data_IF_352641135044
#
_entry.id   IF_352641135044
#
_cell.length_a   1.000
_cell.length_b   1.000
_cell.length_c   1.000
_cell.angle_alpha   90.00
_cell.angle_beta   90.00
_cell.angle_gamma   90.00
#
_symmetry.space_group_name_H-M   'P 1'
#
loop_
_entity.id
_entity.type
_entity.pdbx_description
1 polymer ?
#
# COMPACT_ATOMS: atom_id res chain seq x y z
N UNK A 1 9.40 -13.91 9.79
CA UNK A 1 8.58 -12.79 9.89
C UNK A 1 8.89 -11.89 9.27
N UNK A 2 7.49 -11.02 9.25
CA UNK A 2 7.87 -9.55 8.43
C UNK A 2 8.11 -8.45 9.17
N UNK A 3 9.03 -7.84 9.20
CA UNK A 3 9.17 -6.64 10.21
C UNK A 3 9.19 -5.39 9.44
N UNK A 4 8.84 -4.26 9.86
CA UNK A 4 8.47 -2.98 8.91
C UNK A 4 9.74 -1.76 9.93
N UNK A 5 10.28 -1.60 9.10
CA UNK A 5 11.66 -0.41 9.51
C UNK A 5 10.94 1.13 8.67
N UNK A 6 10.52 1.74 10.22
CA UNK A 6 10.62 3.10 9.69
C UNK A 6 11.64 4.28 9.32
N UNK A 7 11.58 4.87 8.54
CA UNK A 7 12.69 6.31 8.41
C UNK A 7 11.86 7.26 7.61
N UNK A 8 12.68 8.05 8.05
CA UNK A 8 12.38 9.37 7.76
C UNK A 8 13.04 9.99 6.20
N UNK A 9 12.48 10.12 5.18
CA UNK A 9 13.46 10.59 3.81
C UNK A 9 13.73 12.38 3.82
N UNK A 10 14.60 12.43 3.13
CA UNK A 10 15.39 13.58 3.01
C UNK A 10 15.32 14.03 1.23
N UNK A 11 14.07 13.84 0.96
CA UNK A 11 14.10 13.71 -0.67
C UNK A 11 14.45 15.65 -0.94
N UNK A 12 15.44 15.79 -2.18
CA UNK A 12 15.17 17.27 -2.77
C UNK A 12 14.19 16.93 -3.81
N UNK A 13 14.32 18.72 -3.94
CA UNK A 13 13.19 18.93 -4.43
C UNK A 13 12.67 18.83 -5.56
N UNK A 14 13.01 17.55 -6.62
CA UNK A 14 12.19 17.18 -7.80
C UNK A 14 11.76 15.71 -7.49
N UNK A 15 12.66 15.02 -6.50
CA UNK A 15 11.88 13.73 -5.70
C UNK A 15 10.91 14.37 -4.85
N UNK A 16 10.91 15.06 -4.12
CA UNK A 16 9.06 15.63 -3.25
C UNK A 16 8.41 15.85 -4.44
N UNK A 17 8.37 16.31 -5.52
CA UNK A 17 7.29 16.60 -6.70
C UNK A 17 7.28 15.25 -7.14
N UNK A 18 8.07 14.68 -7.73
CA UNK A 18 7.59 13.11 -8.06
C UNK A 18 7.03 12.58 -6.89
N UNK A 19 7.34 11.97 -5.60
CA UNK A 19 6.52 11.39 -4.87
C UNK A 19 5.19 12.09 -4.64
N UNK A 20 5.29 13.24 -4.53
CA UNK A 20 3.89 14.37 -5.04
C UNK A 20 3.21 13.60 -5.42
N UNK A 21 3.87 13.47 -6.99
CA UNK A 21 3.20 13.09 -8.66
C UNK A 21 2.54 11.63 -8.34
N UNK A 22 3.53 10.11 -7.49
CA UNK A 22 3.34 9.39 -7.64
C UNK A 22 2.01 8.86 -6.71
N UNK A 23 1.87 9.75 -5.41
CA UNK A 23 0.62 9.46 -4.52
C UNK A 23 -0.33 9.83 -5.53
N UNK A 24 -0.46 11.21 -6.28
CA UNK A 24 -1.58 11.56 -6.44
C UNK A 24 -1.87 10.83 -7.71
N UNK A 25 -1.28 10.06 -8.30
CA UNK A 25 -1.42 9.07 -9.63
C UNK A 25 -2.23 7.76 -8.92
N UNK A 26 -1.40 7.09 -7.92
CA UNK A 26 -2.18 5.72 -7.23
C UNK A 26 -3.44 6.52 -6.57
N UNK A 27 -3.78 7.34 -6.21
CA UNK A 27 -5.42 7.91 -5.60
C UNK A 27 -6.14 7.70 -6.78
N UNK A 28 -5.44 8.49 -8.33
CA UNK A 28 -6.36 8.69 -9.55
C UNK A 28 -6.62 7.70 -9.68
N UNK A 29 -5.65 6.46 -10.03
CA UNK A 29 -5.91 4.81 -10.67
C UNK A 29 -7.04 4.17 -9.69
N UNK A 30 -6.87 4.65 -8.10
CA UNK A 30 -7.82 3.65 -7.54
C UNK A 30 -9.30 4.25 -7.47
N UNK A 31 -9.58 5.57 -7.59
CA UNK A 31 -10.57 6.04 -7.78
C UNK A 31 -11.23 6.04 -9.09
N UNK A 32 -10.71 6.05 -9.92
CA UNK A 32 -10.92 5.62 -11.84
C UNK A 32 -11.64 4.23 -11.62
N UNK A 33 -10.62 2.93 -10.78
CA UNK A 33 -11.47 2.08 -11.19
C UNK A 33 -12.41 1.53 -9.93
N UNK A 34 -12.22 1.88 -9.31
CA UNK A 34 -13.85 2.31 -8.16
C UNK A 34 -14.83 2.70 -9.03
N UNK A 35 -15.11 3.64 -9.92
CA UNK A 35 -16.08 5.02 -10.36
C UNK A 35 -16.51 3.42 -11.34
N UNK A 36 -15.03 3.01 -12.40
CA UNK A 36 -15.57 2.26 -13.35
C UNK A 36 -16.33 0.84 -12.89
N UNK A 37 -15.92 0.22 -11.66
CA UNK A 37 -16.74 -1.16 -11.77
C UNK A 37 -17.69 -0.82 -10.65
N UNK A 38 -18.51 0.49 -10.02
CA UNK A 38 -19.51 1.24 -9.17
C UNK A 38 -20.29 0.75 -11.10
N UNK A 39 -19.99 1.55 -12.02
CA UNK A 39 -20.47 1.81 -13.25
C UNK A 39 -21.28 0.73 -13.96
N UNK A 40 -20.01 -0.75 -14.07
CA UNK A 40 -20.24 -1.79 -14.51
C UNK A 40 -21.80 -2.50 -13.52
N UNK A 41 -21.57 -2.33 -12.43
CA UNK A 41 -22.28 -3.02 -11.78
C UNK A 41 -23.67 -2.34 -12.32
N UNK A 42 -23.91 -1.05 -11.71
CA UNK A 42 -24.96 -0.48 -11.83
C UNK A 42 -25.64 -0.70 -13.44
N UNK A 43 -25.07 -0.90 -14.41
CA UNK A 43 -25.29 -0.95 -16.04
C UNK A 43 -25.56 -2.68 -16.25
N UNK A 44 -24.69 -3.51 -16.09
CA UNK A 44 -24.40 -4.59 -16.64
C UNK A 44 -24.02 -5.82 -15.36
N UNK A 45 -24.60 -5.36 -14.05
CA UNK A 45 -24.62 -6.42 -12.79
C UNK A 45 -22.88 -6.95 -12.69
N UNK A 46 -22.16 -6.55 -13.65
CA UNK A 46 -21.02 -6.98 -13.41
C UNK A 46 -19.97 -6.15 -12.87
N UNK A 47 -18.84 -6.76 -12.70
CA UNK A 47 -17.25 -6.31 -12.09
C UNK A 47 -16.26 -6.50 -12.33
N UNK A 48 -14.86 -5.91 -12.19
CA UNK A 48 -13.70 -6.18 -12.88
C UNK A 48 -12.96 -6.91 -11.92
N UNK A 49 -12.37 -8.10 -11.88
CA UNK A 49 -11.43 -8.48 -11.00
C UNK A 49 -9.94 -7.17 -10.95
N UNK A 50 -8.97 -7.90 -10.47
CA UNK A 50 -7.48 -7.24 -10.45
C UNK A 50 -6.91 -7.69 -11.78
N UNK A 51 -6.98 -8.39 -12.66
CA UNK A 51 -6.27 -8.65 -13.94
C UNK A 51 -7.06 -8.23 -14.84
N UNK A 52 -8.48 -7.79 -15.01
CA UNK A 52 -9.03 -6.73 -15.83
C UNK A 52 -9.11 -5.67 -15.63
N UNK A 53 -8.99 -4.92 -14.21
CA UNK A 53 -8.33 -3.87 -14.33
C UNK A 53 -7.13 -3.14 -14.46
N UNK A 54 -6.27 -4.60 -14.43
CA UNK A 54 -4.75 -4.16 -14.69
C UNK A 54 -4.31 -4.75 -16.69
N UNK A 55 -5.33 -4.99 -17.12
CA UNK A 55 -5.37 -4.68 -19.18
C UNK A 55 -5.81 -3.42 -18.69
N UNK A 56 -7.19 -2.57 -18.93
CA UNK A 56 -7.60 -1.31 -18.53
C UNK A 56 -6.53 -0.82 -18.11
N UNK A 57 -5.74 -0.67 -17.15
CA UNK A 57 -4.97 0.08 -16.81
C UNK A 57 -3.46 0.70 -18.31
N UNK A 58 -3.25 -0.48 -18.54
CA UNK A 58 -2.46 -0.56 -19.40
C UNK A 58 -2.60 0.29 -21.11
N UNK A 59 -4.29 -0.08 -21.27
CA UNK A 59 -4.76 1.09 -21.88
C UNK A 59 -4.81 2.85 -21.93
N UNK A 60 -5.11 2.72 -20.89
CA UNK A 60 -4.82 4.14 -20.17
C UNK A 60 -3.59 4.95 -19.83
N UNK A 61 -2.39 4.29 -19.53
CA UNK A 61 -1.48 4.84 -19.66
C UNK A 61 -0.97 4.81 -20.73
N UNK A 62 -1.69 4.49 -22.06
CA UNK A 62 -1.75 4.92 -23.43
C UNK A 62 -1.73 6.22 -23.60
N UNK A 63 -3.65 6.39 -23.19
CA UNK A 63 -3.95 7.95 -22.86
C UNK A 63 -3.07 8.88 -22.34
N UNK A 64 -2.88 8.67 -20.62
CA UNK A 64 -2.53 9.41 -19.89
C UNK A 64 -1.31 9.49 -19.98
N UNK A 65 -0.39 10.34 -20.47
CA UNK A 65 1.15 10.51 -20.48
C UNK A 65 1.71 10.00 -18.85
N UNK A 66 0.87 11.34 -18.50
CA UNK A 66 1.76 11.24 -16.91
C UNK A 66 1.52 10.23 -15.60
N UNK A 67 0.49 8.81 -16.36
CA UNK A 67 0.69 7.68 -15.67
C UNK A 67 1.85 6.82 -15.94
N UNK A 68 2.59 7.18 -16.98
CA UNK A 68 4.22 6.79 -17.44
C UNK A 68 5.45 7.73 -16.66
N UNK A 69 4.79 8.57 -15.92
CA UNK A 69 5.97 8.95 -15.31
C UNK A 69 6.16 8.72 -14.18
N UNK A 70 5.26 8.33 -13.24
CA UNK A 70 5.57 7.72 -12.17
C UNK A 70 6.00 6.34 -12.04
N UNK A 71 6.34 5.66 -10.80
CA UNK A 71 6.70 4.24 -10.34
C UNK A 71 5.31 3.66 -11.44
N UNK A 72 5.28 2.03 -11.84
CA UNK A 72 4.62 1.59 -12.17
C UNK A 72 3.95 0.57 -11.02
N UNK A 73 4.78 0.28 -10.12
CA UNK A 73 3.94 -0.70 -8.41
C UNK A 73 3.40 0.56 -8.18
N UNK A 74 3.20 1.56 -7.63
CA UNK A 74 2.48 2.93 -7.17
C UNK A 74 0.80 2.41 -7.65
N UNK A 75 0.57 2.51 -9.18
CA UNK A 75 -0.20 2.25 -10.07
C UNK A 75 -0.88 0.34 -9.65
N UNK A 76 -0.43 -0.42 -9.88
CA UNK A 76 -0.31 -1.69 -9.61
C UNK A 76 -0.83 -2.02 -8.18
N UNK A 77 0.15 -1.43 -7.18
CA UNK A 77 -0.19 -1.74 -5.83
C UNK A 77 -1.71 -0.85 -5.56
N UNK A 78 -2.31 -0.02 -6.18
CA UNK A 78 -3.49 0.75 -6.26
C UNK A 78 -4.81 0.15 -6.36
N UNK A 79 -4.39 -0.53 -7.48
CA UNK A 79 -5.46 -1.65 -7.97
C UNK A 79 -5.47 -3.10 -7.13
N UNK A 80 -4.57 -3.49 -6.26
CA UNK A 80 -4.21 -4.09 -5.45
C UNK A 80 -5.18 -4.20 -3.97
N UNK A 81 -4.63 -2.51 -3.80
CA UNK A 81 -5.64 -2.28 -2.41
C UNK A 81 -7.17 -2.15 -2.61
N UNK A 82 -7.63 -1.97 -4.24
CA UNK A 82 -8.96 -1.71 -4.19
C UNK A 82 -9.39 -2.79 -3.99
N UNK A 83 -9.16 -4.24 -4.84
CA UNK A 83 -9.40 -5.47 -4.75
C UNK A 83 -9.13 -5.78 -3.56
N UNK A 84 -8.39 -5.92 -2.62
CA UNK A 84 -8.34 -5.56 -1.01
C UNK A 84 -9.69 -5.19 -0.22
N UNK A 85 -10.30 -4.02 -0.92
CA UNK A 85 -10.92 -3.55 -0.05
C UNK A 85 -12.29 -3.88 -0.72
N UNK A 86 -12.55 -4.50 -1.60
CA UNK A 86 -13.62 -5.40 -2.08
C UNK A 86 -13.97 -6.98 -1.32
N UNK A 87 -12.75 -7.57 -1.25
CA UNK A 87 -12.66 -8.66 -1.09
C UNK A 87 -12.76 -8.64 0.84
N UNK A 88 -12.15 -7.67 1.29
CA UNK A 88 -13.31 -7.63 3.09
C UNK A 88 -14.50 -6.85 2.84
N UNK A 89 -14.93 -5.93 2.09
CA UNK A 89 -15.97 -5.90 2.22
C UNK A 89 -17.08 -7.34 1.81
N UNK A 90 -17.16 -7.82 0.68
CA UNK A 90 -17.62 -9.25 0.70
C UNK A 90 -17.23 -10.33 2.23
N UNK A 91 -16.31 -10.21 2.43
CA UNK A 91 -15.69 -11.44 3.31
C UNK A 91 -16.28 -10.68 5.04
N UNK A 92 -17.23 -9.22 4.91
CA UNK A 92 -17.89 -9.30 5.94
C UNK A 92 -19.61 -9.28 5.94
N UNK A 93 -19.60 -9.01 4.84
CA UNK A 93 -21.31 -8.95 4.30
C UNK A 93 -21.29 -11.11 4.60
N UNK A 94 -20.49 -11.61 4.16
CA UNK A 94 -20.23 -13.20 4.91
C UNK A 94 -20.58 -13.64 6.61
N UNK A 95 -19.97 -12.58 7.20
CA UNK A 95 -19.94 -12.80 8.71
C UNK A 95 -21.58 -12.45 9.25
N UNK A 96 -22.29 -11.51 8.50
CA UNK A 96 -23.31 -10.65 9.06
C UNK A 96 -24.90 -11.07 8.62
N UNK A 97 -25.04 -12.11 7.66
CA UNK A 97 -25.78 -12.95 7.49
C UNK A 97 -25.45 -14.62 7.74
N UNK A 98 -25.88 -14.83 9.14
CA UNK A 98 -25.18 -16.30 9.82
C UNK A 98 -25.87 -17.55 9.90
N UNK A 99 -26.58 -17.43 9.32
CA UNK A 99 -27.18 -19.27 8.72
C UNK A 99 -26.01 -19.91 8.82
N UNK A 100 -24.41 -19.21 8.43
CA UNK A 100 -23.16 -20.46 8.15
C UNK A 100 -21.82 -20.22 8.74
N UNK A 101 -21.70 -18.73 9.26
CA UNK A 101 -21.07 -18.23 10.22
C UNK A 101 -20.78 -17.71 11.60
N UNK A 102 -20.23 -18.03 12.86
CA UNK A 102 -20.18 -17.81 13.74
C UNK A 102 -19.94 -16.40 13.68
N UNK A 103 -20.72 -15.50 14.72
CA UNK A 103 -20.52 -14.02 14.68
C UNK A 103 -18.90 -14.15 15.52
N UNK A 104 -17.59 -13.28 15.06
CA UNK A 104 -17.00 -13.01 16.19
C UNK A 104 -17.30 -11.43 16.32
N UNK A 105 -17.26 -11.42 17.89
CA UNK A 105 -17.84 -10.48 18.59
C UNK A 105 -16.32 -8.84 18.47
N UNK A 106 -17.03 -8.26 18.15
CA UNK A 106 -15.35 -6.93 18.20
C UNK A 106 -14.70 -6.34 17.28
N UNK A 107 -15.38 -6.65 15.88
CA UNK A 107 -14.64 -6.27 14.71
C UNK A 107 -15.97 -5.56 14.17
N UNK A 108 -15.76 -3.84 14.02
CA UNK A 108 -17.06 -3.14 13.29
C UNK A 108 -16.23 -3.60 11.72
N UNK A 109 -17.53 -3.62 10.89
CA UNK A 109 -17.15 -3.99 9.62
C UNK A 109 -16.53 -2.81 8.79
N UNK A 110 -15.77 -3.18 7.52
CA UNK A 110 -14.84 -2.22 6.65
C UNK A 110 -15.66 -1.79 6.10
N UNK A 111 -17.24 -1.74 5.80
CA UNK A 111 -17.84 -1.17 4.84
C UNK A 111 -17.81 -1.31 3.47
N UNK A 112 -18.25 -0.71 2.25
CA UNK A 112 -17.95 -0.73 0.97
C UNK A 112 -17.14 0.41 0.85
N UNK A 113 -16.05 -0.47 -0.35
CA UNK A 113 -14.90 0.78 -0.72
C UNK A 113 -15.35 2.11 -1.09
N UNK A 114 -14.69 3.00 -0.31
CA UNK A 114 -14.68 4.51 -0.21
C UNK A 114 -13.63 5.10 -1.35
N UNK A 115 -14.12 5.94 -2.14
CA UNK A 115 -13.11 7.38 -2.84
C UNK A 115 -12.14 7.75 -1.58
N UNK A 116 -10.82 7.37 -2.35
CA UNK A 116 -9.74 8.19 -1.44
C UNK A 116 -9.96 9.88 -1.61
N UNK A 117 -9.71 10.59 -0.53
CA UNK A 117 -9.52 11.80 -0.51
C UNK A 117 -8.22 12.52 -1.21
N UNK A 118 -8.06 13.98 -1.50
CA UNK A 118 -7.06 14.10 -2.33
C UNK A 118 -5.94 14.86 -1.09
N UNK A 119 -6.63 15.52 0.03
CA UNK A 119 -5.94 16.30 1.30
C UNK A 119 -6.39 15.02 2.55
N UNK A 120 -5.73 14.28 3.03
CA UNK A 120 -6.42 13.40 4.21
C UNK A 120 -4.98 12.88 5.05
N UNK A 121 -5.30 11.70 5.75
CA UNK A 121 -4.34 11.64 6.92
C UNK A 121 -3.42 10.25 5.94
N UNK A 122 -3.87 9.72 4.82
CA UNK A 122 -3.67 8.61 4.19
C UNK A 122 -2.98 8.97 3.03
N UNK A 123 -1.68 9.44 2.74
CA UNK A 123 -1.07 9.68 1.32
C UNK A 123 0.10 9.21 1.75
N UNK A 124 -0.32 8.00 0.84
CA UNK A 124 0.94 6.95 0.18
C UNK A 124 0.91 6.56 -0.73
N UNK A 125 2.30 5.95 -1.16
CA UNK A 125 2.25 4.84 -1.90
C UNK A 125 2.58 4.18 -2.07
N UNK A 126 3.11 2.45 -2.49
CA UNK A 126 4.00 1.25 -2.47
C UNK A 126 4.67 1.16 -3.64
N UNK A 127 6.03 0.43 -3.31
CA UNK A 127 6.69 -0.11 -4.54
C UNK A 127 6.94 -1.37 -3.96
N UNK A 128 7.33 -2.61 -4.99
CA UNK A 128 8.31 -3.59 -4.76
C UNK A 128 9.08 -3.99 -5.36
N UNK A 129 9.72 -4.41 -4.47
CA UNK A 129 10.76 -5.20 -4.80
C UNK A 129 10.96 -6.19 -5.70
N UNK A 130 11.48 -5.88 -6.66
CA UNK A 130 11.45 -6.78 -8.23
C UNK A 130 13.26 -6.43 -9.11
N UNK A 131 14.10 -7.38 -9.07
CA UNK A 131 15.28 -7.39 -10.23
C UNK A 131 16.19 -6.37 -9.31
N UNK A 132 16.39 -5.98 -7.99
CA UNK A 132 17.39 -5.26 -7.34
C UNK A 132 16.56 -3.49 -7.76
N UNK A 133 15.03 -3.61 -7.89
CA UNK A 133 15.13 -2.08 -8.53
C UNK A 133 15.04 -1.19 -6.99
N UNK A 134 14.87 -1.57 -5.95
CA UNK A 134 14.87 -0.78 -4.80
C UNK A 134 16.20 -0.99 -3.76
N UNK A 135 16.95 -0.79 -3.59
CA UNK A 135 18.21 -0.90 -2.69
C UNK A 135 18.41 -0.10 -1.49
N UNK A 136 19.02 -0.46 -0.58
CA UNK A 136 19.47 0.34 0.39
C UNK A 136 21.00 0.12 0.98
N UNK A 137 21.80 1.49 1.04
CA UNK A 137 23.18 1.24 0.75
C UNK A 137 23.73 2.54 2.04
N UNK A 138 24.38 2.48 3.08
CA UNK A 138 24.08 2.97 4.52
C UNK A 138 23.13 3.79 4.50
N UNK A 139 23.23 5.14 4.59
CA UNK A 139 21.69 6.01 4.70
C UNK A 139 21.36 6.35 3.79
N UNK A 140 21.34 5.72 2.39
CA UNK A 140 20.44 5.89 1.00
C UNK A 140 19.19 5.02 1.00
N UNK A 141 18.45 5.04 0.01
CA UNK A 141 17.36 4.03 -0.13
C UNK A 141 17.08 4.59 -1.73
N UNK A 142 17.45 3.50 -2.54
CA UNK A 142 16.99 4.02 -3.97
C UNK A 142 15.47 3.15 -3.90
N UNK A 143 14.91 4.39 -4.64
CA UNK A 143 13.53 3.94 -5.18
C UNK A 143 13.36 3.86 -6.83
N UNK A 144 12.14 3.15 -7.26
CA UNK A 144 12.13 3.09 -9.14
C UNK A 144 11.56 4.71 -9.26
N UNK A 145 11.97 5.46 -10.54
CA UNK A 145 12.30 6.27 -11.08
C UNK A 145 12.78 7.62 -10.33
N UNK A 146 12.62 7.53 -8.35
CA UNK A 146 13.29 8.82 -8.03
C UNK A 146 14.47 8.58 -7.71
N UNK A 147 15.66 7.20 -7.59
CA UNK A 147 16.83 7.16 -7.53
C UNK A 147 17.23 6.68 -6.37
N UNK A 148 18.03 7.55 -5.54
CA UNK A 148 18.77 7.32 -4.32
C UNK A 148 18.52 8.68 -3.61
N UNK A 149 17.68 8.26 -2.65
CA UNK A 149 17.44 9.44 -1.64
C UNK A 149 17.91 9.20 -0.15
N UNK A 150 18.44 9.85 0.26
CA UNK A 150 18.83 9.84 1.79
C UNK A 150 17.88 9.77 2.93
N UNK A 151 18.37 9.27 3.92
CA UNK A 151 16.80 8.94 4.88
C UNK A 151 17.85 9.03 6.18
N UNK A 152 17.37 9.73 7.16
CA UNK A 152 17.89 9.55 9.32
C UNK A 152 17.90 8.15 9.40
N UNK A 153 18.74 7.50 9.24
CA UNK A 153 19.10 5.95 10.27
C UNK A 153 18.86 5.98 11.66
N UNK A 154 17.31 5.47 11.97
CA UNK A 154 16.73 5.69 13.47
C UNK A 154 17.42 4.09 13.99
N UNK A 155 18.15 3.35 12.95
CA UNK A 155 17.47 2.12 13.55
C UNK A 155 18.60 0.97 12.07
N UNK A 156 19.26 -0.31 12.44
CA UNK A 156 19.84 -0.70 11.56
C UNK A 156 18.63 -1.35 10.81
N UNK A 157 18.35 -1.69 9.43
CA UNK A 157 17.89 -2.36 8.43
C UNK A 157 18.33 -3.42 8.24
N UNK A 158 17.81 -4.65 8.74
CA UNK A 158 18.36 -5.72 8.87
C UNK A 158 16.76 -7.20 7.88
N UNK A 159 17.46 -8.07 7.43
CA UNK A 159 16.33 -9.17 6.74
C UNK A 159 16.26 -8.71 5.54
N UNK A 160 15.56 -9.58 4.64
CA UNK A 160 15.58 -9.57 2.98
C UNK A 160 14.65 -8.00 2.65
N UNK A 161 14.62 -7.76 2.07
CA UNK A 161 13.97 -6.30 1.34
C UNK A 161 12.92 -6.74 0.81
N UNK A 162 11.21 -6.34 1.16
CA UNK A 162 9.92 -6.97 0.40
C UNK A 162 9.04 -5.72 -0.66
N UNK A 163 9.06 -4.49 0.16
CA UNK A 163 9.03 -3.64 -0.23
C UNK A 163 8.64 -2.35 0.39
N UNK A 164 8.43 -1.04 -0.52
CA UNK A 164 8.65 0.46 0.65
C UNK A 164 7.17 0.55 0.31
N UNK A 165 7.00 1.14 1.56
CA UNK A 165 5.46 2.29 1.44
C UNK A 165 6.24 3.79 2.00
N UNK A 166 6.34 4.67 0.89
CA UNK A 166 6.45 5.93 1.03
C UNK A 166 5.33 6.72 1.27
N UNK A 167 5.08 7.37 2.41
CA UNK A 167 4.21 8.11 3.13
C UNK A 167 4.58 9.82 2.97
N UNK A 168 3.48 10.98 2.86
CA UNK A 168 3.44 11.88 3.21
C UNK A 168 2.51 12.07 4.64
N UNK A 169 3.51 12.86 5.43
CA UNK A 169 2.45 12.86 6.81
C UNK A 169 1.67 14.18 6.49
N UNK A 170 0.95 14.59 7.80
CA UNK A 170 0.52 15.94 7.83
C UNK A 170 1.07 17.16 7.82
N UNK A 171 2.16 17.01 8.62
CA UNK A 171 3.75 17.94 8.91
C UNK A 171 4.24 18.19 7.82
N UNK A 172 3.64 17.20 6.38
CA UNK A 172 4.69 17.51 5.22
C UNK A 172 6.12 16.64 4.86
N UNK A 173 6.38 15.66 6.25
CA UNK A 173 7.41 15.33 6.09
C UNK A 173 7.21 13.73 5.31
N UNK A 174 8.59 13.53 4.99
CA UNK A 174 8.66 12.00 3.93
C UNK A 174 8.89 10.96 4.68
N UNK A 175 7.85 9.54 4.97
CA UNK A 175 8.13 8.27 6.07
C UNK A 175 8.40 7.36 5.03
N UNK A 176 9.16 6.58 4.90
CA UNK A 176 9.38 5.19 4.06
C UNK A 176 9.30 4.44 5.56
N UNK A 177 8.18 2.96 4.78
CA UNK A 177 8.53 2.33 5.76
C UNK A 177 8.63 1.17 4.75
N UNK A 178 9.79 0.29 4.98
CA UNK A 178 10.92 -0.89 4.54
C UNK A 178 9.98 -2.12 5.29
N UNK A 179 9.77 -3.14 4.22
CA UNK A 179 8.89 -3.99 5.07
C UNK A 179 10.31 -5.11 4.39
N UNK A 180 10.58 -5.96 5.79
CA UNK A 180 12.22 -7.11 5.54
C UNK A 180 10.96 -7.85 5.93
N UNK A 181 12.05 -9.21 5.16
CA UNK A 181 11.30 -10.46 6.05
C UNK A 181 12.59 -10.87 7.03
N UNK A 182 12.46 -11.08 7.99
CA UNK A 182 13.92 -11.49 9.07
C UNK A 182 13.73 -12.75 9.65
N UNK A 183 14.24 -13.57 10.05
CA UNK A 183 14.17 -14.50 11.12
C UNK A 183 14.08 -13.26 12.70
N UNK A 184 13.20 -14.29 12.91
CA UNK A 184 13.72 -13.79 14.53
C UNK A 184 13.88 -15.19 15.28
N UNK A 185 14.80 -14.82 16.09
CA UNK A 185 15.34 -15.52 16.97
C UNK A 185 14.30 -15.96 18.39
N UNK A 186 13.75 -17.35 18.13
CA UNK A 186 12.83 -17.44 19.00
C UNK A 186 13.85 -17.63 20.72
N UNK A 187 13.09 -16.69 21.80
CA UNK A 187 13.81 -16.84 22.47
C UNK A 187 12.89 -18.09 23.79
N UNK A 188 13.87 -18.50 24.67
CA UNK A 188 12.76 -19.75 25.24
C UNK A 188 11.92 -19.42 25.63
N UNK A 189 10.78 -19.87 25.47
CA UNK A 189 9.46 -19.61 26.41
C UNK A 189 9.66 -20.26 27.83
N UNK A 190 9.59 -19.25 28.66
CA UNK A 190 9.84 -19.03 30.18
C UNK A 190 8.26 -19.71 30.58
N UNK A 191 8.40 -20.96 31.47
CA UNK A 191 7.31 -21.62 31.88
C UNK A 191 6.57 -20.62 33.04
N UNK A 192 6.79 -19.68 33.50
CA UNK A 192 6.27 -18.65 34.17
C UNK A 192 4.95 -18.58 33.41
N UNK A 193 3.64 -18.20 33.95
CA UNK A 193 2.49 -17.74 33.61
C UNK A 193 2.58 -16.41 34.09
N UNK A 194 2.37 -15.34 33.12
CA UNK A 194 2.18 -14.02 33.38
C UNK A 194 0.76 -13.62 33.04
N UNK A 195 -0.16 -13.27 34.00
CA UNK A 195 -0.98 -12.44 34.02
C UNK A 195 -0.81 -11.38 33.16
N UNK A 196 -1.48 -10.91 32.39
CA UNK A 196 -1.81 -9.81 31.85
C UNK A 196 -3.34 -9.11 31.73
N UNK A 197 -3.75 -8.02 32.86
CA UNK A 197 -4.65 -7.19 33.13
C UNK A 197 -4.84 -6.14 31.87
N UNK A 198 -5.93 -5.71 31.50
CA UNK A 198 -6.31 -4.93 30.48
C UNK A 198 -6.97 -3.73 30.46
#
# INVERSE_FOLDING_TARGET
>A
MQKAFKVTLIPNRNQEVLINKTIGCARFVYNRFLALRKELYDTEQKTLNYNGCSQQLTLLKKEIKWLKEVDKFALQNSLKSLETAYKNFFSDLKKVYPERSRRVKGKKGVGFPKFKKKYGCKQSYKTNLTNGNIQIIENRLKLPKLGWLKFHKSQEITGKLVNVTVTRSSSGKYIASILCETEIEKHPQVSQNIGLDL
#
